data_IF_081036441636
#
_entry.id   IF_081036441636
#
_cell.length_a   1.000
_cell.length_b   1.000
_cell.length_c   1.000
_cell.angle_alpha   90.00
_cell.angle_beta   90.00
_cell.angle_gamma   90.00
#
_symmetry.space_group_name_H-M   'P 1'
#
loop_
_entity.id
_entity.type
_entity.pdbx_description
1 polymer ?
#
# COMPACT_ATOMS: atom_id res chain seq x y z
N UNK A 1 -8.22 -11.47 13.96
CA UNK A 1 -7.29 -10.71 13.84
C UNK A 1 -7.73 -9.57 12.62
N UNK A 2 -6.86 -7.77 12.72
CA UNK A 2 -7.58 -7.51 12.14
C UNK A 2 -6.40 -7.14 11.54
N UNK A 3 -6.95 -6.39 10.14
CA UNK A 3 -5.89 -6.30 9.11
C UNK A 3 -5.05 -4.72 9.50
N UNK A 4 -5.46 -3.78 10.30
CA UNK A 4 -4.58 -3.07 10.83
C UNK A 4 -3.56 -3.28 11.56
N UNK A 5 -3.32 -4.72 12.82
CA UNK A 5 -2.39 -5.75 13.43
C UNK A 5 -1.59 -6.21 12.35
N UNK A 6 -2.42 -6.63 11.37
CA UNK A 6 -0.89 -7.38 10.19
C UNK A 6 -0.27 -6.30 9.81
N UNK A 7 -0.92 -5.02 9.42
CA UNK A 7 0.22 -3.95 8.30
C UNK A 7 0.97 -3.71 10.04
N UNK A 8 0.71 -3.47 11.22
CA UNK A 8 1.52 -3.12 11.79
C UNK A 8 3.23 -4.04 12.47
N UNK A 9 2.78 -5.05 12.31
CA UNK A 9 3.49 -6.34 12.09
C UNK A 9 4.10 -6.07 11.33
N UNK A 10 3.49 -6.55 10.17
CA UNK A 10 4.52 -6.16 8.93
C UNK A 10 5.22 -5.30 8.86
N UNK A 11 4.99 -3.61 9.20
CA UNK A 11 5.90 -2.59 9.51
C UNK A 11 6.82 -3.09 10.43
N UNK A 12 6.52 -3.37 11.83
CA UNK A 12 7.90 -4.08 12.72
C UNK A 12 8.96 -5.13 12.37
N UNK A 13 8.31 -5.73 11.31
CA UNK A 13 9.27 -7.29 10.60
C UNK A 13 10.20 -6.28 9.75
N UNK A 14 9.71 -5.18 8.37
CA UNK A 14 10.68 -4.82 7.53
C UNK A 14 11.20 -3.90 8.48
N UNK A 15 11.08 -3.38 9.31
CA UNK A 15 11.86 -2.44 10.19
C UNK A 15 13.10 -3.13 10.85
N UNK A 16 12.72 -4.37 11.30
CA UNK A 16 14.27 -5.68 12.23
C UNK A 16 14.96 -6.01 10.75
N UNK A 17 14.41 -6.01 9.52
CA UNK A 17 14.54 -6.43 8.58
C UNK A 17 15.52 -5.68 8.03
N UNK A 18 15.30 -3.92 8.18
CA UNK A 18 15.88 -3.00 7.53
C UNK A 18 15.68 -2.75 6.25
N UNK A 19 14.57 -3.66 5.59
CA UNK A 19 13.88 -3.82 4.30
C UNK A 19 12.87 -2.63 4.11
N UNK A 20 13.52 -1.57 3.46
CA UNK A 20 13.29 -0.16 2.95
C UNK A 20 12.17 -0.30 1.64
N UNK A 21 12.06 -1.39 1.08
CA UNK A 21 11.49 -1.45 -0.07
C UNK A 21 10.26 -1.89 0.18
N UNK A 22 10.18 -2.95 0.91
CA UNK A 22 9.26 -3.37 1.80
C UNK A 22 8.19 -2.47 2.94
N UNK A 23 8.75 -1.30 3.37
CA UNK A 23 8.68 -0.48 4.41
C UNK A 23 7.42 0.71 3.93
N UNK A 24 8.38 1.38 2.78
CA UNK A 24 7.82 2.51 1.64
C UNK A 24 6.25 1.91 1.33
N UNK A 25 5.54 0.69 0.65
CA UNK A 25 4.26 1.18 0.52
C UNK A 25 3.74 0.41 1.92
N UNK A 26 4.23 -0.09 3.10
CA UNK A 26 3.11 -0.33 4.52
C UNK A 26 2.99 1.16 5.02
N UNK A 27 4.07 1.43 5.47
CA UNK A 27 4.02 2.83 5.46
C UNK A 27 2.90 4.22 4.84
N UNK A 28 2.88 3.83 3.36
CA UNK A 28 1.87 4.44 2.59
C UNK A 28 0.46 4.02 3.14
N UNK A 29 0.19 2.72 3.39
CA UNK A 29 -1.26 2.69 3.44
C UNK A 29 -1.26 2.68 4.96
N UNK A 30 -0.44 2.73 5.34
CA UNK A 30 -0.79 3.37 7.18
C UNK A 30 -1.18 4.80 7.19
N UNK A 31 -0.54 5.59 6.54
CA UNK A 31 -0.35 7.03 6.35
C UNK A 31 -1.93 7.27 5.68
N UNK A 32 -2.24 6.67 4.78
CA UNK A 32 -3.43 6.97 3.94
C UNK A 32 -4.25 6.39 4.96
N UNK A 33 -4.64 5.47 5.99
CA UNK A 33 -5.76 5.11 6.46
C UNK A 33 -6.07 6.47 7.73
N UNK A 34 -4.90 6.67 8.46
CA UNK A 34 -4.73 7.59 9.39
C UNK A 34 -5.34 9.21 8.85
N UNK A 35 -4.77 9.35 7.75
CA UNK A 35 -5.74 10.52 6.78
C UNK A 35 -6.85 10.61 6.45
N UNK A 36 -7.43 9.18 6.08
CA UNK A 36 -9.05 9.27 6.18
C UNK A 36 -9.96 9.24 7.22
N UNK A 37 -9.58 8.46 8.63
CA UNK A 37 -9.62 8.80 9.47
C UNK A 37 -10.05 10.08 9.93
N UNK A 38 -8.58 11.22 10.03
CA UNK A 38 -8.97 12.25 10.63
C UNK A 38 -9.68 13.13 9.53
N UNK A 39 -10.01 13.04 7.87
CA UNK A 39 -10.58 13.82 7.12
C UNK A 39 -12.01 13.30 7.85
N UNK A 40 -12.24 12.00 7.98
CA UNK A 40 -14.15 11.46 7.67
C UNK A 40 -14.22 11.76 8.84
N UNK A 41 -13.63 11.83 10.27
CA UNK A 41 -13.96 11.62 11.64
C UNK A 41 -14.56 10.08 12.21
N UNK A 42 -13.68 9.18 11.45
CA UNK A 42 -14.07 7.67 11.87
C UNK A 42 -12.92 6.59 12.33
N UNK A 43 -13.50 5.53 12.30
CA UNK A 43 -12.26 4.80 12.42
C UNK A 43 -13.02 3.95 11.80
N UNK A 44 -11.84 2.93 10.52
CA UNK A 44 -11.70 2.14 9.73
C UNK A 44 -11.71 0.76 9.91
N UNK A 45 -12.79 -0.05 9.91
CA UNK A 45 -12.34 -1.54 9.89
C UNK A 45 -12.03 -2.07 8.67
N UNK A 46 -11.30 -3.25 8.79
CA UNK A 46 -10.89 -4.26 7.59
C UNK A 46 -11.30 -3.88 6.26
N UNK A 47 -12.78 -3.62 6.20
CA UNK A 47 -13.60 -3.25 5.02
C UNK A 47 -13.26 -1.81 4.62
N UNK A 48 -12.79 -1.20 5.37
CA UNK A 48 -12.53 0.19 4.91
C UNK A 48 -11.23 0.46 4.67
N UNK A 49 -10.07 -0.59 5.71
CA UNK A 49 -8.94 -0.67 5.18
C UNK A 49 -8.55 -0.94 3.67
N UNK A 50 -9.05 -2.47 3.74
CA UNK A 50 -9.28 -3.15 2.39
C UNK A 50 -9.42 -1.83 1.14
N UNK A 51 -10.51 -1.66 1.26
CA UNK A 51 -11.15 0.28 0.43
C UNK A 51 -10.29 0.64 0.16
N UNK A 52 -9.39 1.55 0.79
CA UNK A 52 -8.03 2.16 0.88
C UNK A 52 -6.55 1.38 -0.13
N UNK A 53 -6.46 0.19 0.66
CA UNK A 53 -5.38 -0.73 -0.01
C UNK A 53 -5.76 -0.77 -1.55
N UNK A 54 -6.99 -1.11 -2.16
CA UNK A 54 -7.33 -1.04 -3.25
C UNK A 54 -7.34 0.00 -4.03
N UNK A 55 -7.80 0.78 -3.29
CA UNK A 55 -7.63 2.38 -4.45
C UNK A 55 -6.45 2.57 -4.40
N UNK A 56 -5.27 2.79 -3.85
CA UNK A 56 -4.02 2.59 -3.81
C UNK A 56 -3.31 1.93 -4.70
N UNK A 57 -3.65 0.84 -4.89
CA UNK A 57 -3.38 -0.46 -5.95
C UNK A 57 -3.56 0.42 -7.48
N UNK A 58 -5.28 0.41 -7.73
CA UNK A 58 -5.35 1.22 -8.82
C UNK A 58 -4.58 2.56 -9.35
N UNK A 59 -4.31 3.26 -8.53
CA UNK A 59 -3.78 4.31 -8.44
C UNK A 59 -2.10 4.13 -9.06
N UNK A 60 -1.45 3.09 -8.83
CA UNK A 60 -0.09 2.77 -8.98
C UNK A 60 -0.39 1.64 -10.03
N UNK A 61 -1.41 1.33 -10.62
CA UNK A 61 -1.46 0.59 -12.05
C UNK A 61 -2.12 1.91 -12.67
N UNK A 62 -2.32 2.45 -13.10
CA UNK A 62 -2.73 3.62 -13.87
C UNK A 62 -1.00 4.31 -13.99
N UNK A 63 -0.24 4.61 -13.05
CA UNK A 63 0.98 5.17 -12.60
C UNK A 63 1.62 4.20 -13.77
N UNK A 64 1.74 2.84 -13.62
CA UNK A 64 2.36 2.01 -14.49
C UNK A 64 1.58 1.85 -15.66
N UNK A 65 1.08 2.02 -16.25
CA UNK A 65 0.12 2.03 -17.80
C UNK A 65 0.94 3.23 -18.27
N UNK A 66 1.14 4.39 -17.46
CA UNK A 66 1.84 5.76 -18.07
C UNK A 66 2.93 5.53 -18.61
N UNK A 67 3.87 5.49 -17.48
CA UNK A 67 5.36 5.19 -17.51
C UNK A 67 5.67 3.71 -18.44
N UNK A 68 4.74 2.85 -18.77
CA UNK A 68 5.16 2.11 -20.22
C UNK A 68 4.72 2.07 -21.01
N UNK A 69 3.68 3.04 -21.46
CA UNK A 69 3.65 3.73 -22.70
C UNK A 69 4.66 4.80 -23.11
N UNK A 70 5.20 5.51 -22.10
CA UNK A 70 5.95 6.36 -22.20
C UNK A 70 7.30 5.51 -22.46
N UNK A 71 8.03 4.28 -22.66
CA UNK A 71 9.43 3.76 -22.59
C UNK A 71 9.41 4.13 -21.25
N UNK A 72 9.42 4.43 -19.91
CA UNK A 72 10.11 4.48 -18.69
C UNK A 72 9.69 3.06 -18.04
N UNK A 73 10.24 2.25 -18.18
CA UNK A 73 10.69 0.40 -17.89
C UNK A 73 10.81 0.77 -16.54
N UNK A 74 12.26 1.41 -16.11
CA UNK A 74 12.36 1.85 -14.63
C UNK A 74 11.50 2.30 -13.64
N UNK A 75 10.38 2.87 -14.35
CA UNK A 75 9.33 3.82 -12.94
C UNK A 75 8.60 3.00 -13.01
N UNK A 76 8.11 2.36 -14.26
CA UNK A 76 7.14 0.92 -14.05
C UNK A 76 7.59 -0.01 -13.01
N UNK A 77 8.50 -0.22 -13.40
CA UNK A 77 8.86 -1.43 -12.22
C UNK A 77 8.75 -1.16 -10.77
N UNK A 78 8.80 -0.21 -10.60
CA UNK A 78 8.89 0.63 -9.34
C UNK A 78 7.39 0.63 -8.73
N UNK A 79 6.63 1.27 -9.39
CA UNK A 79 5.24 1.06 -9.19
C UNK A 79 4.68 -0.79 -9.47
N UNK A 80 5.00 -1.63 -10.24
CA UNK A 80 4.97 -3.14 -10.48
C UNK A 80 5.28 -3.69 -9.12
N UNK A 81 6.58 -3.10 -8.71
CA UNK A 81 7.02 -3.90 -7.42
C UNK A 81 5.78 -3.57 -6.06
N UNK A 82 5.37 -2.25 -5.63
CA UNK A 82 4.68 -1.61 -5.30
C UNK A 82 3.31 -2.36 -5.14
N UNK A 83 2.62 -2.48 -5.96
CA UNK A 83 1.22 -3.25 -6.91
C UNK A 83 1.57 -4.66 -5.87
N UNK A 84 2.39 -5.60 -6.09
CA UNK A 84 2.57 -6.65 -5.19
C UNK A 84 2.55 -6.79 -3.85
N UNK A 85 3.57 -5.79 -3.60
CA UNK A 85 3.40 -5.68 -2.41
C UNK A 85 2.33 -5.27 -1.51
N UNK A 86 1.74 -4.27 -2.20
CA UNK A 86 0.39 -3.74 -1.50
C UNK A 86 -0.68 -4.76 -1.95
N UNK A 87 -1.07 -5.39 -2.42
CA UNK A 87 -1.72 -6.81 -2.90
C UNK A 87 -1.28 -7.96 -2.20
N UNK A 88 -0.25 -7.87 -1.35
CA UNK A 88 -0.50 -9.04 -0.12
C UNK A 88 -1.22 -8.83 0.87
N UNK A 89 -1.56 -7.51 1.35
CA UNK A 89 -2.57 -7.37 2.00
C UNK A 89 -4.24 -7.72 1.57
N UNK A 90 -4.18 -7.87 0.31
CA UNK A 90 -5.86 -8.53 0.00
C UNK A 90 -6.15 -9.38 0.26
N UNK A 91 -7.70 -9.60 0.90
CA UNK A 91 -8.27 -11.01 0.93
C UNK A 91 -7.71 -11.76 -0.27
N UNK A 92 -7.57 -12.99 -0.63
CA UNK A 92 -7.24 -14.04 -1.80
C UNK A 92 -8.00 -14.72 -1.97
#
# INVERSE_FOLDING_TARGET
MSLLLTLKDAQKDAMKAKDKERLKPIRMVLAAIKQREIDEQITLDDAGITSVIVKLVKQRRDSYTQYKDAGRDDLADIEANEITALEAFLPQ
#
